data_IF_452439034230
#
_entry.id   IF_452439034230
#
_cell.length_a   1.000
_cell.length_b   1.000
_cell.length_c   1.000
_cell.angle_alpha   90.00
_cell.angle_beta   90.00
_cell.angle_gamma   90.00
#
_symmetry.space_group_name_H-M   'P 1'
#
loop_
_entity.id
_entity.type
_entity.pdbx_description
1 polymer ?
#
# COMPACT_ATOMS: atom_id res chain seq x y z
N UNK A 1 6.99 -20.93 -0.88
CA UNK A 1 5.76 -21.48 -1.20
C UNK A 1 6.18 -20.92 -3.06
N UNK A 2 6.22 -19.84 -3.33
CA UNK A 2 6.34 -19.22 -4.86
C UNK A 2 7.91 -19.86 -5.56
N UNK A 3 9.02 -20.39 -4.48
CA UNK A 3 10.13 -20.84 -4.84
C UNK A 3 9.60 -21.96 -5.37
N UNK A 4 9.04 -22.79 -4.32
CA UNK A 4 8.56 -24.30 -4.89
C UNK A 4 7.57 -23.98 -6.32
N UNK A 5 6.61 -23.31 -6.22
CA UNK A 5 5.76 -23.49 -7.51
C UNK A 5 6.66 -23.17 -8.89
N UNK A 6 7.40 -22.36 -8.87
CA UNK A 6 8.19 -21.67 -9.54
C UNK A 6 9.80 -23.11 -9.87
N UNK A 7 9.83 -23.92 -9.08
CA UNK A 7 10.75 -24.68 -9.37
C UNK A 7 10.11 -26.78 -10.02
N UNK A 8 8.74 -26.61 -9.71
CA UNK A 8 7.82 -27.24 -10.19
C UNK A 8 7.63 -26.72 -11.61
N UNK A 9 7.61 -25.52 -11.95
CA UNK A 9 6.89 -25.26 -13.08
C UNK A 9 8.43 -25.13 -14.00
N UNK A 10 9.55 -24.81 -13.74
CA UNK A 10 10.56 -24.97 -14.69
C UNK A 10 10.50 -26.75 -14.65
N UNK A 11 10.66 -27.93 -13.81
CA UNK A 11 10.96 -29.04 -13.98
C UNK A 11 9.80 -29.87 -14.99
N UNK A 12 8.49 -28.54 -14.58
CA UNK A 12 7.17 -29.56 -16.07
C UNK A 12 7.36 -29.09 -17.33
N UNK A 13 8.41 -27.51 -17.45
CA UNK A 13 8.90 -27.32 -19.04
C UNK A 13 10.19 -28.37 -19.27
N UNK A 14 11.04 -28.80 -18.49
CA UNK A 14 11.90 -29.69 -18.63
C UNK A 14 11.28 -30.92 -19.17
N UNK A 15 10.57 -31.16 -18.96
CA UNK A 15 9.93 -32.73 -18.98
C UNK A 15 9.65 -32.10 -20.43
N UNK A 16 8.75 -31.39 -20.69
CA UNK A 16 8.36 -31.53 -21.89
C UNK A 16 9.33 -31.07 -23.05
N UNK A 17 10.17 -30.14 -22.64
CA UNK A 17 11.07 -30.13 -23.60
C UNK A 17 12.09 -31.54 -24.34
N UNK A 18 12.18 -32.04 -22.88
CA UNK A 18 13.10 -33.31 -23.67
C UNK A 18 12.26 -34.36 -23.98
N UNK A 19 10.84 -34.42 -23.74
CA UNK A 19 10.22 -35.32 -24.01
C UNK A 19 9.99 -35.07 -26.16
N UNK A 20 9.54 -33.59 -25.98
CA UNK A 20 9.81 -32.76 -27.65
C UNK A 20 10.97 -33.67 -28.46
N UNK A 21 12.00 -33.42 -27.60
CA UNK A 21 13.29 -33.51 -28.50
C UNK A 21 13.41 -35.05 -28.59
N UNK A 22 12.92 -35.58 -27.79
CA UNK A 22 13.01 -37.23 -28.25
C UNK A 22 11.77 -37.50 -29.03
N UNK A 23 10.85 -37.31 -29.42
CA UNK A 23 9.93 -37.66 -30.38
C UNK A 23 10.76 -36.69 -31.39
N UNK A 24 11.22 -35.82 -31.33
CA UNK A 24 11.71 -35.33 -33.15
C UNK A 24 12.77 -36.45 -33.34
N UNK A 25 14.00 -36.78 -32.39
CA UNK A 25 14.83 -37.50 -32.51
C UNK A 25 14.32 -39.10 -33.00
N UNK A 26 13.24 -39.75 -32.56
CA UNK A 26 12.22 -40.61 -33.03
C UNK A 26 12.35 -40.70 -34.77
N UNK A 27 11.21 -39.60 -34.51
CA UNK A 27 10.60 -39.01 -35.78
C UNK A 27 11.68 -38.75 -36.77
N UNK A 28 12.47 -38.16 -36.90
CA UNK A 28 13.91 -37.88 -37.75
C UNK A 28 14.59 -39.10 -38.06
N UNK A 29 14.64 -40.11 -36.98
CA UNK A 29 15.26 -41.75 -37.48
C UNK A 29 14.41 -42.60 -38.56
N UNK A 30 13.27 -42.53 -37.81
CA UNK A 30 12.25 -43.22 -38.97
C UNK A 30 12.51 -42.56 -40.49
N UNK A 31 11.97 -41.06 -40.19
CA UNK A 31 12.09 -40.02 -42.13
C UNK A 31 13.39 -40.19 -42.65
N UNK A 32 14.31 -39.89 -41.81
CA UNK A 32 15.42 -39.79 -42.98
C UNK A 32 15.53 -41.09 -42.93
N UNK A 33 16.15 -41.80 -42.01
CA UNK A 33 17.00 -43.40 -41.93
C UNK A 33 15.53 -44.34 -43.83
N UNK A 34 14.48 -44.23 -43.77
CA UNK A 34 13.38 -44.73 -44.32
C UNK A 34 13.97 -43.57 -45.71
N UNK A 35 14.12 -42.54 -45.84
CA UNK A 35 14.50 -41.82 -47.18
C UNK A 35 16.00 -41.88 -47.90
N UNK A 36 17.04 -41.64 -46.92
CA UNK A 36 18.06 -42.56 -46.99
C UNK A 36 18.01 -43.51 -47.65
N UNK A 37 17.26 -44.92 -46.87
CA UNK A 37 17.78 -46.09 -47.75
C UNK A 37 17.17 -46.29 -49.36
N UNK A 38 15.78 -45.49 -49.07
CA UNK A 38 15.10 -45.39 -50.25
C UNK A 38 15.23 -44.32 -51.45
N UNK A 39 16.29 -43.64 -50.92
CA UNK A 39 16.91 -42.84 -52.62
C UNK A 39 18.51 -43.68 -52.64
N UNK A 40 19.25 -44.37 -51.39
CA UNK A 40 19.98 -44.88 -51.62
C UNK A 40 19.78 -46.01 -52.73
N UNK A 41 18.68 -46.93 -52.63
CA UNK A 41 18.14 -48.24 -53.11
C UNK A 41 18.00 -47.74 -54.62
N UNK A 42 17.43 -46.49 -54.75
CA UNK A 42 17.07 -46.02 -56.14
C UNK A 42 18.28 -45.50 -56.76
N UNK A 43 19.32 -44.98 -56.06
CA UNK A 43 20.98 -44.71 -56.80
C UNK A 43 21.48 -45.77 -57.21
N UNK A 44 21.27 -47.23 -56.54
CA UNK A 44 21.86 -48.52 -56.72
C UNK A 44 21.14 -48.94 -57.98
N UNK A 45 19.68 -48.77 -57.97
CA UNK A 45 19.00 -49.35 -59.00
C UNK A 45 19.29 -48.49 -60.85
N UNK A 46 19.30 -47.45 -60.35
CA UNK A 46 20.08 -46.61 -61.86
C UNK A 46 21.47 -46.95 -62.04
N UNK A 47 21.90 -47.32 -60.60
CA UNK A 47 23.62 -47.27 -61.30
C UNK A 47 24.01 -49.02 -61.34
N UNK A 48 23.04 -49.89 -60.91
CA UNK A 48 23.08 -51.16 -60.88
C UNK A 48 23.37 -52.06 -62.18
N UNK A 49 22.62 -51.27 -63.13
CA UNK A 49 22.28 -52.17 -64.32
C UNK A 49 23.59 -51.18 -65.74
N UNK A 50 24.60 -50.88 -65.15
CA UNK A 50 25.33 -50.75 -65.47
C UNK A 50 25.99 -51.58 -66.86
N UNK A 51 26.12 -53.12 -66.02
CA UNK A 51 26.95 -53.76 -67.07
C UNK A 51 25.72 -54.27 -68.00
N UNK A 52 24.62 -53.96 -68.03
CA UNK A 52 23.53 -54.57 -68.76
C UNK A 52 23.37 -53.42 -70.10
N UNK A 53 23.43 -51.94 -69.38
CA UNK A 53 23.68 -50.75 -70.46
C UNK A 53 25.21 -51.01 -71.36
N UNK A 54 26.26 -51.46 -70.54
CA UNK A 54 27.29 -52.44 -71.38
C UNK A 54 27.37 -52.81 -72.51
N UNK A 55 26.82 -53.81 -72.08
CA UNK A 55 26.11 -55.31 -73.00
C UNK A 55 25.60 -54.88 -73.97
N UNK A 56 24.43 -54.55 -73.68
CA UNK A 56 23.19 -53.85 -74.82
C UNK A 56 24.07 -52.85 -75.28
N UNK A 57 24.58 -52.05 -75.19
CA UNK A 57 25.54 -51.00 -76.40
C UNK A 57 26.80 -51.24 -76.94
N UNK A 58 27.38 -52.61 -76.50
CA UNK A 58 28.31 -53.11 -77.37
C UNK A 58 27.53 -54.14 -78.28
N UNK A 59 26.18 -54.89 -77.92
CA UNK A 59 25.77 -55.74 -79.17
C UNK A 59 24.96 -54.86 -79.95
N UNK A 60 24.81 -53.36 -79.73
CA UNK A 60 24.03 -52.53 -81.07
C UNK A 60 24.49 -52.00 -81.79
N UNK A 61 25.98 -51.73 -81.14
CA UNK A 61 27.17 -50.88 -82.15
C UNK A 61 28.00 -51.68 -82.74
N UNK A 62 27.93 -53.19 -82.79
CA UNK A 62 29.29 -54.17 -83.41
C UNK A 62 30.33 -53.24 -83.58
N UNK A 63 31.08 -52.84 -82.22
CA UNK A 63 32.05 -52.43 -82.63
C UNK A 63 33.41 -53.66 -82.88
N UNK A 64 33.37 -54.54 -83.34
CA UNK A 64 34.60 -55.36 -83.61
C UNK A 64 35.63 -54.40 -84.51
N UNK A 65 36.83 -54.24 -83.78
CA UNK A 65 37.90 -53.28 -84.13
C UNK A 65 38.18 -51.71 -84.56
N UNK A 66 39.23 -51.49 -83.89
CA UNK A 66 39.87 -50.11 -83.95
C UNK A 66 39.01 -48.69 -83.57
N UNK A 67 39.32 -48.97 -82.11
CA UNK A 67 39.85 -47.18 -82.04
C UNK A 67 40.24 -47.04 -80.13
N UNK A 68 41.77 -47.59 -79.73
CA UNK A 68 42.07 -46.86 -78.47
C UNK A 68 41.99 -45.82 -77.57
N UNK A 69 40.76 -45.42 -77.49
CA UNK A 69 40.12 -44.54 -76.44
C UNK A 69 38.69 -44.66 -76.01
N UNK A 70 38.25 -46.00 -76.54
CA UNK A 70 37.29 -46.68 -75.82
C UNK A 70 37.83 -47.46 -74.40
N UNK A 71 36.90 -47.63 -73.43
CA UNK A 71 37.14 -48.72 -72.01
C UNK A 71 37.95 -48.08 -71.38
N UNK A 72 37.74 -46.48 -71.07
CA UNK A 72 38.29 -46.51 -69.33
C UNK A 72 36.68 -46.54 -68.39
N UNK A 73 35.82 -46.80 -69.41
CA UNK A 73 34.39 -46.62 -68.46
C UNK A 73 33.68 -48.00 -68.00
N UNK A 74 34.59 -48.75 -68.20
CA UNK A 74 34.08 -49.82 -67.34
C UNK A 74 35.24 -50.30 -66.03
N UNK A 75 36.25 -49.82 -66.00
CA UNK A 75 37.61 -49.36 -64.72
C UNK A 75 36.95 -48.31 -63.91
N UNK A 76 36.19 -47.18 -64.19
CA UNK A 76 35.61 -46.27 -63.90
C UNK A 76 33.93 -46.44 -63.25
N UNK A 77 33.26 -47.43 -63.86
CA UNK A 77 32.55 -48.13 -63.43
C UNK A 77 32.47 -49.26 -62.27
N UNK A 78 33.48 -49.74 -62.16
CA UNK A 78 33.71 -51.02 -61.22
C UNK A 78 34.27 -49.63 -60.02
N UNK A 79 35.23 -48.75 -60.55
CA UNK A 79 35.55 -48.09 -59.34
C UNK A 79 34.61 -47.48 -58.21
N UNK A 80 33.65 -47.11 -59.54
CA UNK A 80 32.16 -46.25 -59.14
C UNK A 80 31.42 -47.06 -57.80
N UNK A 81 31.23 -48.46 -58.61
CA UNK A 81 30.40 -49.70 -58.10
C UNK A 81 31.32 -50.09 -56.80
N UNK A 82 32.71 -49.72 -56.72
CA UNK A 82 33.46 -50.70 -55.51
C UNK A 82 33.59 -49.12 -54.38
N UNK A 83 33.28 -47.93 -54.83
CA UNK A 83 33.08 -46.55 -53.90
C UNK A 83 31.55 -46.59 -53.29
N UNK A 84 30.63 -46.83 -54.22
CA UNK A 84 29.46 -46.82 -53.94
C UNK A 84 29.50 -48.03 -52.42
N UNK A 85 29.83 -49.28 -53.08
CA UNK A 85 29.74 -50.38 -51.81
C UNK A 85 29.93 -50.18 -50.39
N UNK A 86 31.04 -49.33 -50.69
CA UNK A 86 32.08 -49.02 -49.18
C UNK A 86 31.44 -47.90 -48.49
N UNK A 87 30.53 -46.98 -49.05
CA UNK A 87 29.51 -46.06 -48.55
C UNK A 87 28.50 -46.53 -47.94
N UNK A 88 28.06 -47.18 -48.82
CA UNK A 88 26.80 -47.99 -48.19
C UNK A 88 26.59 -49.13 -47.08
N UNK A 89 28.03 -49.93 -46.44
CA UNK A 89 28.67 -50.25 -45.41
C UNK A 89 28.49 -49.44 -44.31
N UNK A 90 28.54 -47.78 -44.57
CA UNK A 90 28.66 -46.81 -43.43
C UNK A 90 27.45 -46.18 -43.05
N UNK A 91 26.34 -46.53 -43.78
CA UNK A 91 25.28 -45.90 -43.66
C UNK A 91 24.45 -45.63 -42.41
N UNK A 92 25.01 -46.80 -41.69
CA UNK A 92 24.34 -46.59 -40.22
C UNK A 92 24.92 -45.58 -38.99
N UNK A 93 26.66 -45.40 -39.94
CA UNK A 93 27.60 -44.46 -38.89
C UNK A 93 26.98 -43.50 -39.43
N UNK A 94 26.65 -42.58 -40.65
CA UNK A 94 25.67 -42.10 -40.62
C UNK A 94 24.45 -41.36 -39.85
N UNK A 95 23.64 -42.15 -39.67
CA UNK A 95 22.52 -41.95 -39.01
C UNK A 95 23.16 -41.90 -36.95
N UNK A 96 23.96 -42.46 -36.84
CA UNK A 96 24.12 -42.61 -35.40
C UNK A 96 24.93 -41.26 -35.10
N UNK A 97 26.05 -40.55 -36.34
CA UNK A 97 26.56 -39.49 -35.72
C UNK A 97 25.65 -38.27 -36.22
N UNK A 98 24.47 -38.13 -36.78
CA UNK A 98 23.47 -37.36 -37.28
C UNK A 98 22.90 -36.59 -36.05
N UNK A 99 22.00 -38.18 -36.28
CA UNK A 99 20.59 -37.91 -35.08
C UNK A 99 21.15 -38.75 -33.92
N UNK A 100 21.56 -39.64 -33.51
CA UNK A 100 21.31 -40.21 -32.10
C UNK A 100 22.72 -39.05 -31.27
N UNK A 101 23.71 -38.84 -31.87
CA UNK A 101 24.56 -38.31 -30.94
C UNK A 101 24.55 -37.10 -30.78
N UNK A 102 24.12 -36.28 -31.45
CA UNK A 102 23.99 -35.01 -30.86
C UNK A 102 22.13 -34.61 -30.40
N UNK A 103 21.37 -35.51 -30.56
CA UNK A 103 20.05 -35.77 -29.67
C UNK A 103 20.47 -36.05 -28.38
N UNK A 104 20.73 -37.18 -28.17
CA UNK A 104 21.67 -37.67 -26.41
C UNK A 104 22.58 -36.73 -26.20
N UNK A 105 23.21 -36.13 -26.79
CA UNK A 105 23.84 -35.27 -25.81
C UNK A 105 22.92 -33.69 -24.85
N UNK A 106 22.62 -33.57 -26.13
CA UNK A 106 20.89 -31.98 -25.73
C UNK A 106 20.36 -32.58 -24.66
N UNK A 107 20.13 -33.69 -25.02
CA UNK A 107 19.16 -34.49 -23.72
C UNK A 107 19.80 -34.18 -22.19
N UNK A 108 20.92 -34.98 -22.41
CA UNK A 108 21.97 -35.09 -21.55
C UNK A 108 22.20 -33.52 -20.87
N UNK A 109 22.77 -32.71 -21.24
CA UNK A 109 23.01 -31.30 -20.92
C UNK A 109 21.22 -30.54 -20.49
N UNK A 110 20.40 -30.61 -21.26
CA UNK A 110 19.15 -30.28 -20.76
C UNK A 110 18.92 -30.54 -19.27
N UNK A 111 19.15 -31.83 -19.21
CA UNK A 111 18.34 -32.46 -17.72
C UNK A 111 19.93 -31.93 -16.69
N UNK A 112 20.87 -32.24 -16.68
CA UNK A 112 21.63 -31.49 -16.04
C UNK A 112 21.55 -29.97 -16.03
N UNK A 113 21.27 -28.86 -17.24
CA UNK A 113 21.55 -27.70 -16.41
C UNK A 113 19.87 -27.21 -16.18
N UNK A 114 19.23 -27.92 -16.49
CA UNK A 114 17.97 -27.51 -15.75
C UNK A 114 17.76 -28.39 -14.41
N UNK A 115 18.26 -29.35 -13.84
CA UNK A 115 18.28 -29.78 -12.39
C UNK A 115 19.53 -29.19 -11.57
N UNK A 116 20.53 -28.49 -12.16
CA UNK A 116 21.40 -27.72 -11.45
C UNK A 116 20.92 -26.73 -11.20
N UNK A 117 19.81 -25.68 -12.02
CA UNK A 117 19.71 -24.39 -11.82
C UNK A 117 18.67 -23.95 -10.78
N UNK A 118 18.95 -22.82 -10.18
CA UNK A 118 18.23 -22.64 -8.94
C UNK A 118 18.36 -21.12 -9.23
N UNK A 119 16.83 -20.90 -8.48
CA UNK A 119 16.59 -19.44 -8.45
C UNK A 119 17.82 -18.38 -7.79
N UNK A 120 18.20 -17.28 -8.22
CA UNK A 120 19.33 -16.35 -7.62
C UNK A 120 18.60 -16.04 -5.92
N UNK A 121 19.06 -16.08 -4.95
CA UNK A 121 18.72 -15.79 -3.44
C UNK A 121 18.34 -14.34 -3.40
N UNK A 122 16.53 -14.69 -3.13
CA UNK A 122 15.65 -13.37 -2.84
C UNK A 122 16.59 -13.03 -1.27
N UNK A 123 16.83 -11.84 -1.42
CA UNK A 123 17.13 -11.22 -0.18
C UNK A 123 16.02 -9.93 -0.11
N UNK A 124 15.27 -9.65 0.28
CA UNK A 124 14.38 -8.82 1.22
C UNK A 124 15.09 -7.59 2.00
N UNK A 125 16.46 -7.71 2.23
CA UNK A 125 16.93 -7.31 3.12
C UNK A 125 17.93 -6.22 2.66
N UNK A 126 17.76 -5.49 1.45
CA UNK A 126 17.77 -3.97 1.54
C UNK A 126 17.19 -3.12 1.88
N UNK A 127 15.78 -3.85 2.36
CA UNK A 127 15.10 -2.64 3.53
C UNK A 127 16.02 -3.09 4.54
N UNK A 128 16.81 -2.46 4.74
CA UNK A 128 17.17 -1.84 6.00
C UNK A 128 17.90 -3.31 7.28
N UNK A 129 19.05 -3.47 7.24
CA UNK A 129 19.79 -4.54 8.08
C UNK A 129 19.42 -3.69 10.10
N UNK A 130 18.82 -2.56 10.20
CA UNK A 130 18.74 -1.62 10.94
C UNK A 130 17.24 -1.77 11.77
N UNK A 131 16.18 -2.17 10.97
CA UNK A 131 15.33 -2.17 10.97
C UNK A 131 14.37 -3.63 11.40
N UNK A 132 13.61 -3.79 12.44
CA UNK A 132 13.27 -4.83 12.72
C UNK A 132 12.11 -5.38 11.93
N UNK A 133 12.27 -7.04 11.82
CA UNK A 133 10.58 -7.25 10.66
C UNK A 133 9.29 -6.82 11.57
N UNK A 134 9.26 -6.86 12.64
CA UNK A 134 8.40 -5.94 13.36
C UNK A 134 8.36 -4.23 13.24
N UNK A 135 9.46 -3.53 13.00
CA UNK A 135 9.28 -2.09 12.37
C UNK A 135 8.64 -2.19 11.11
N UNK A 136 9.12 -2.72 10.44
CA UNK A 136 8.16 -2.99 8.74
C UNK A 136 6.98 -3.31 8.51
N UNK A 137 6.13 -4.31 9.61
CA UNK A 137 5.52 -4.71 9.83
C UNK A 137 4.18 -3.30 10.93
N UNK A 138 5.08 -2.66 11.23
CA UNK A 138 4.31 -1.40 11.86
C UNK A 138 3.85 -0.39 11.20
N UNK A 139 5.06 0.22 10.26
CA UNK A 139 5.06 1.02 9.18
C UNK A 139 4.64 0.98 8.53
N UNK A 140 3.26 0.84 8.43
CA UNK A 140 2.58 2.60 7.74
C UNK A 140 1.43 2.89 9.37
N UNK A 141 2.00 2.17 10.42
CA UNK A 141 0.64 2.28 11.40
C UNK A 141 1.03 2.86 12.97
N UNK A 142 2.41 3.24 12.77
CA UNK A 142 2.72 3.76 14.32
C UNK A 142 2.13 4.96 14.08
N UNK A 143 0.92 5.09 15.18
CA UNK A 143 0.46 6.25 15.87
C UNK A 143 0.82 6.96 17.25
N UNK A 144 1.71 6.09 17.90
CA UNK A 144 2.72 6.88 18.96
C UNK A 144 3.01 8.77 19.02
N UNK A 145 3.21 9.25 17.69
CA UNK A 145 3.07 10.62 18.06
C UNK A 145 1.63 11.08 17.73
N UNK A 146 0.65 10.75 17.41
CA UNK A 146 -0.71 10.79 17.50
C UNK A 146 -0.99 10.84 18.93
N UNK A 147 -1.01 9.86 19.59
CA UNK A 147 -1.06 9.25 21.00
C UNK A 147 -0.39 10.47 21.84
N UNK A 148 1.14 11.04 22.10
CA UNK A 148 1.75 11.92 22.41
C UNK A 148 1.17 13.34 22.32
N UNK A 149 0.39 13.24 21.31
CA UNK A 149 -0.69 15.10 21.04
C UNK A 149 -1.42 14.75 21.51
N UNK A 150 -2.50 13.99 21.45
CA UNK A 150 -3.56 13.64 22.51
C UNK A 150 -3.41 13.93 23.96
N UNK A 151 -2.30 13.12 24.46
CA UNK A 151 -2.16 12.55 25.26
C UNK A 151 -1.75 14.74 26.02
N UNK A 152 -0.48 15.12 24.98
CA UNK A 152 -0.71 16.98 25.68
C UNK A 152 -1.57 17.13 25.24
N UNK A 153 -2.69 17.27 24.47
CA UNK A 153 -3.97 18.19 24.64
C UNK A 153 -4.72 17.83 25.55
N UNK A 154 -5.00 16.61 26.35
CA UNK A 154 -5.92 16.01 26.99
C UNK A 154 -5.45 17.22 28.51
N UNK A 155 -3.64 17.07 28.70
CA UNK A 155 -2.69 17.53 29.84
C UNK A 155 -3.13 19.31 29.96
N UNK A 156 -3.24 19.51 28.03
CA UNK A 156 -3.22 21.02 28.20
C UNK A 156 -5.06 21.44 29.23
N UNK A 157 -5.41 20.73 28.22
CA UNK A 157 -6.99 21.32 28.65
C UNK A 157 -7.33 21.10 30.24
N UNK A 158 -6.90 19.75 30.76
CA UNK A 158 -6.61 19.63 32.27
C UNK A 158 -6.26 20.80 32.97
N UNK A 159 -5.31 21.00 32.97
CA UNK A 159 -4.46 22.38 33.34
C UNK A 159 -5.12 23.67 33.28
N UNK A 160 -5.72 23.79 32.35
CA UNK A 160 -6.83 25.52 32.08
C UNK A 160 -8.02 24.97 33.06
N UNK A 161 -8.67 23.97 32.97
CA UNK A 161 -10.02 23.77 33.72
C UNK A 161 -9.57 23.70 34.94
N UNK A 162 -8.27 23.06 35.60
CA UNK A 162 -7.93 23.69 37.70
C UNK A 162 -7.16 24.58 37.48
N UNK A 163 -6.79 25.29 36.86
CA UNK A 163 -6.60 26.65 37.09
C UNK A 163 -7.61 27.65 37.05
N UNK A 164 -8.90 27.52 36.33
CA UNK A 164 -9.88 27.96 36.50
C UNK A 164 -10.59 28.32 37.67
N UNK A 165 -10.96 26.91 38.24
CA UNK A 165 -11.54 25.84 39.07
C UNK A 165 -10.91 26.92 40.44
N UNK A 166 -9.34 26.92 40.52
CA UNK A 166 -8.94 27.46 41.89
C UNK A 166 -9.01 29.05 41.64
N UNK A 167 -8.81 29.76 40.85
CA UNK A 167 -9.15 31.09 41.01
C UNK A 167 -10.51 31.43 41.08
N UNK A 168 -11.59 30.77 40.65
CA UNK A 168 -12.94 30.86 40.92
C UNK A 168 -13.18 30.74 42.41
N UNK A 169 -12.61 29.40 42.86
CA UNK A 169 -13.00 29.27 44.55
C UNK A 169 -12.12 29.93 44.99
N UNK A 170 -11.03 30.86 44.83
CA UNK A 170 -10.28 32.16 45.54
C UNK A 170 -11.28 33.09 45.73
N UNK A 171 -11.91 33.47 44.29
CA UNK A 171 -12.90 34.70 44.45
C UNK A 171 -13.73 34.05 45.22
N UNK A 172 -14.59 33.22 45.28
CA UNK A 172 -15.23 32.83 46.22
C UNK A 172 -15.07 33.01 47.67
N UNK A 173 -13.85 32.37 48.14
CA UNK A 173 -12.71 32.72 49.40
C UNK A 173 -12.93 34.00 49.71
N UNK A 174 -12.02 34.87 48.90
CA UNK A 174 -11.83 36.33 49.33
C UNK A 174 -13.60 37.00 49.35
N UNK A 175 -14.64 36.74 48.64
CA UNK A 175 -15.97 37.51 49.05
C UNK A 175 -16.47 37.14 50.37
N UNK A 176 -16.32 35.88 50.74
CA UNK A 176 -16.94 35.65 51.79
C UNK A 176 -16.05 35.76 53.08
N UNK A 177 -14.63 36.02 53.04
CA UNK A 177 -13.64 36.87 54.26
C UNK A 177 -14.13 38.13 54.08
N UNK A 178 -14.24 38.97 53.42
CA UNK A 178 -14.77 40.35 52.89
C UNK A 178 -15.76 40.92 53.42
N UNK A 179 -16.61 39.66 53.43
CA UNK A 179 -18.17 39.81 53.86
C UNK A 179 -17.84 39.84 55.10
N UNK A 180 -17.70 38.67 55.82
CA UNK A 180 -17.79 38.30 57.38
C UNK A 180 -16.90 39.40 58.29
N UNK A 181 -15.67 39.87 57.34
CA UNK A 181 -14.99 41.18 58.06
C UNK A 181 -16.13 41.95 58.27
N UNK A 182 -16.89 42.76 57.14
CA UNK A 182 -17.62 43.84 57.04
C UNK A 182 -18.79 43.43 58.06
N UNK A 183 -19.44 42.27 58.31
CA UNK A 183 -20.52 41.81 58.62
C UNK A 183 -19.97 42.34 60.29
N UNK A 184 -18.85 41.35 61.21
CA UNK A 184 -17.90 42.20 62.11
C UNK A 184 -17.56 43.73 62.22
N UNK A 185 -17.50 43.99 61.44
CA UNK A 185 -17.49 45.66 61.62
C UNK A 185 -18.25 46.31 61.64
N UNK A 186 -19.61 46.22 61.12
CA UNK A 186 -20.77 46.59 60.94
C UNK A 186 -22.00 46.65 62.60
N UNK A 187 -21.38 45.34 63.00
CA UNK A 187 -21.98 44.50 64.17
C UNK A 187 -21.32 45.26 65.20
N UNK A 188 -19.93 45.57 65.34
CA UNK A 188 -19.08 46.41 66.35
C UNK A 188 -19.25 47.90 66.35
N UNK A 189 -19.73 48.37 65.16
CA UNK A 189 -20.04 49.92 64.77
C UNK A 189 -21.61 49.79 65.45
N UNK A 190 -22.47 49.15 65.29
CA UNK A 190 -24.30 49.13 65.79
C UNK A 190 -23.64 48.87 67.00
N UNK A 191 -23.23 47.88 67.54
CA UNK A 191 -23.25 47.81 68.98
C UNK A 191 -22.25 48.77 70.09
N UNK A 192 -21.86 49.58 69.64
CA UNK A 192 -20.85 50.73 69.82
C UNK A 192 -22.07 51.59 70.14
N UNK A 193 -22.35 52.57 68.97
CA UNK A 193 -22.84 53.58 68.77
C UNK A 193 -24.37 53.13 69.84
N UNK A 194 -25.00 52.01 69.78
CA UNK A 194 -26.07 51.71 70.46
C UNK A 194 -26.22 52.27 71.93
N UNK A 195 -25.16 51.98 72.51
CA UNK A 195 -25.05 51.95 73.77
C UNK A 195 -24.56 53.56 74.28
N UNK A 196 -23.97 54.46 73.10
CA UNK A 196 -23.79 55.85 73.49
C UNK A 196 -25.57 56.34 73.01
N UNK A 197 -26.09 56.03 72.09
CA UNK A 197 -27.21 56.60 71.42
C UNK A 197 -27.93 56.37 72.97
N UNK A 198 -28.49 55.28 73.40
CA UNK A 198 -29.65 54.61 74.68
C UNK A 198 -28.75 55.53 75.58
N UNK A 199 -27.72 56.49 76.00
CA UNK A 199 -27.32 57.20 77.03
C UNK A 199 -27.94 58.47 77.15
N UNK A 200 -27.61 59.04 75.87
CA UNK A 200 -28.26 60.26 75.35
C UNK A 200 -29.73 60.75 75.25
N UNK A 201 -30.48 59.26 75.01
CA UNK A 201 -32.06 59.12 74.88
C UNK A 201 -32.42 59.09 76.74
N UNK A 202 -31.39 58.55 77.33
CA UNK A 202 -31.65 58.01 78.71
C UNK A 202 -31.90 59.79 79.70
N UNK A 203 -30.79 60.53 79.42
CA UNK A 203 -30.45 61.97 79.65
C UNK A 203 -31.94 62.85 79.66
N UNK A 204 -32.48 62.66 77.84
CA UNK A 204 -32.91 63.75 77.63
C UNK A 204 -34.67 63.57 78.23
N UNK A 205 -35.15 62.29 78.63
CA UNK A 205 -36.35 61.96 79.07
C UNK A 205 -36.76 62.28 77.98
N UNK A 206 -36.76 61.98 76.43
CA UNK A 206 -38.19 61.66 75.58
C UNK A 206 -38.98 60.40 75.50
N UNK A 207 -40.37 60.66 75.51
CA UNK A 207 -41.20 59.83 75.50
C UNK A 207 -41.35 58.58 74.38
N UNK A 208 -40.78 58.85 73.13
CA UNK A 208 -41.13 58.34 72.19
C UNK A 208 -39.19 57.28 71.87
N UNK A 209 -38.81 56.96 72.68
CA UNK A 209 -37.52 56.67 72.66
C UNK A 209 -37.46 55.48 71.40
N UNK A 210 -38.33 54.36 71.56
CA UNK A 210 -38.53 52.63 70.58
C UNK A 210 -38.47 53.42 69.42
N UNK A 211 -39.03 54.42 68.66
CA UNK A 211 -39.15 54.67 67.45
C UNK A 211 -37.94 55.12 66.58
N UNK A 212 -37.56 55.91 68.00
CA UNK A 212 -36.24 56.84 67.01
C UNK A 212 -34.67 55.93 67.42
N UNK A 213 -35.27 54.90 68.15
CA UNK A 213 -34.08 53.43 68.12
C UNK A 213 -34.37 52.59 66.57
N UNK A 214 -35.76 52.83 66.51
CA UNK A 214 -36.16 51.76 64.97
C UNK A 214 -35.46 52.20 64.33
N UNK A 215 -35.19 53.54 64.10
CA UNK A 215 -34.69 54.69 62.58
C UNK A 215 -33.40 54.42 62.40
N UNK A 216 -32.82 54.31 63.64
CA UNK A 216 -31.31 54.72 63.58
C UNK A 216 -30.59 52.97 63.34
N UNK A 217 -31.29 52.20 63.87
CA UNK A 217 -30.77 50.76 63.75
C UNK A 217 -31.62 50.62 62.54
N UNK A 218 -32.46 51.04 61.95
CA UNK A 218 -32.62 51.06 60.22
C UNK A 218 -31.61 51.46 59.64
N UNK A 219 -30.86 52.52 59.52
CA UNK A 219 -29.75 53.37 59.07
C UNK A 219 -28.40 52.14 59.38
N UNK A 220 -28.24 51.55 60.09
CA UNK A 220 -27.17 50.56 61.07
C UNK A 220 -27.32 49.40 60.02
N UNK A 221 -28.74 48.75 59.81
CA UNK A 221 -28.63 47.32 59.24
C UNK A 221 -28.90 47.03 57.67
N UNK A 222 -28.93 48.01 57.56
CA UNK A 222 -29.21 48.35 56.02
C UNK A 222 -28.07 48.54 55.34
N UNK A 223 -27.44 47.50 53.82
CA UNK A 223 -26.19 48.04 53.86
C UNK A 223 -26.23 49.40 52.93
N UNK A 224 -27.04 49.47 52.05
CA UNK A 224 -27.58 50.24 51.27
C UNK A 224 -28.42 51.29 51.28
N UNK A 225 -28.42 51.62 52.62
CA UNK A 225 -29.31 52.95 53.33
C UNK A 225 -29.18 54.54 53.08
N UNK A 226 -27.80 54.37 52.62
CA UNK A 226 -27.13 55.53 52.42
C UNK A 226 -27.94 56.15 50.93
N UNK A 227 -27.70 55.10 49.86
CA UNK A 227 -28.65 55.29 48.90
C UNK A 227 -30.19 55.44 48.76
N UNK A 228 -30.99 55.30 49.77
CA UNK A 228 -32.01 54.91 50.03
C UNK A 228 -32.83 56.15 51.32
N UNK A 229 -33.23 57.28 51.19
CA UNK A 229 -33.51 58.59 51.79
C UNK A 229 -34.61 57.88 52.97
N UNK A 230 -34.81 57.95 54.06
CA UNK A 230 -36.09 57.38 54.81
C UNK A 230 -37.06 58.42 54.44
N UNK A 231 -36.71 59.34 54.18
CA UNK A 231 -37.96 60.48 54.12
C UNK A 231 -38.16 60.59 52.60
N UNK A 232 -37.72 60.11 51.63
CA UNK A 232 -38.19 60.62 50.43
C UNK A 232 -38.97 59.40 49.62
N UNK A 233 -39.25 58.31 50.43
CA UNK A 233 -39.73 56.75 49.50
C UNK A 233 -41.37 56.73 50.62
N UNK A 234 -42.69 56.70 50.23
CA UNK A 234 -43.60 56.19 50.60
C UNK A 234 -43.25 54.79 51.56
N UNK A 235 -44.36 54.87 52.86
CA UNK A 235 -44.32 53.53 53.57
C UNK A 235 -43.89 52.43 52.92
N UNK A 236 -44.82 52.16 51.43
CA UNK A 236 -44.60 50.72 51.30
C UNK A 236 -43.49 50.35 50.43
N UNK A 237 -42.80 51.42 49.66
CA UNK A 237 -41.73 50.89 49.08
C UNK A 237 -41.03 50.63 49.56
N UNK A 238 -40.91 51.64 50.77
CA UNK A 238 -39.55 51.56 51.62
C UNK A 238 -39.44 50.19 52.23
N UNK A 239 -40.63 49.50 52.52
CA UNK A 239 -40.65 48.10 53.28
C UNK A 239 -40.47 47.26 52.17
N UNK A 240 -40.74 47.19 50.90
CA UNK A 240 -39.90 46.34 50.13
C UNK A 240 -38.66 46.35 49.83
N UNK A 241 -38.32 47.53 49.40
CA UNK A 241 -36.59 47.21 49.66
C UNK A 241 -36.38 47.26 50.65
N UNK A 242 -36.65 46.96 52.08
CA UNK A 242 -36.14 46.59 53.28
C UNK A 242 -36.04 44.81 53.03
N UNK A 243 -37.43 44.07 52.39
CA UNK A 243 -37.45 43.10 52.38
C UNK A 243 -36.13 42.06 50.84
N UNK A 244 -36.24 43.20 49.88
CA UNK A 244 -34.92 42.36 49.36
C UNK A 244 -33.38 43.03 49.12
N UNK A 245 -33.29 44.10 50.34
CA UNK A 245 -31.96 43.82 51.24
C UNK A 245 -31.71 43.06 52.20
N UNK A 246 -32.34 42.36 52.16
CA UNK A 246 -32.02 41.80 53.49
C UNK A 246 -30.89 40.60 53.13
N UNK A 247 -30.21 40.18 54.02
CA UNK A 247 -28.79 39.90 53.79
C UNK A 247 -29.09 38.65 52.64
N UNK A 248 -29.82 37.95 53.51
CA UNK A 248 -30.31 36.57 53.18
C UNK A 248 -30.28 36.41 51.05
N UNK A 249 -31.55 37.26 50.93
CA UNK A 249 -31.60 37.67 49.66
C UNK A 249 -30.60 37.75 48.75
N UNK A 250 -30.21 38.87 49.00
CA UNK A 250 -28.89 39.71 48.26
C UNK A 250 -27.49 38.58 48.14
N UNK A 251 -27.65 37.35 48.97
CA UNK A 251 -26.87 36.62 49.07
C UNK A 251 -27.40 35.55 47.85
N UNK A 252 -28.03 35.36 47.92
CA UNK A 252 -28.72 34.19 47.21
C UNK A 252 -28.77 34.80 45.54
N UNK A 253 -29.00 35.98 45.13
CA UNK A 253 -28.86 36.89 43.55
C UNK A 253 -27.20 36.36 43.59
N UNK A 254 -26.30 36.94 44.62
CA UNK A 254 -24.95 37.00 44.02
C UNK A 254 -24.07 35.41 43.86
N UNK A 255 -24.86 34.64 44.31
CA UNK A 255 -24.45 33.59 44.33
C UNK A 255 -24.76 33.09 43.29
N UNK A 256 -26.71 33.18 42.68
CA UNK A 256 -27.16 32.95 41.99
C UNK A 256 -26.30 33.76 40.13
N UNK A 257 -25.74 35.11 40.84
CA UNK A 257 -25.21 35.64 39.10
C UNK A 257 -23.13 35.17 39.37
N UNK A 258 -22.56 35.13 40.29
CA UNK A 258 -21.57 34.02 40.33
C UNK A 258 -21.96 32.65 39.65
N UNK A 259 -22.37 31.82 39.73
CA UNK A 259 -22.87 30.90 39.24
C UNK A 259 -22.89 31.04 37.49
N UNK A 260 -23.51 31.82 37.19
CA UNK A 260 -23.97 32.13 35.75
C UNK A 260 -22.66 32.54 35.14
N UNK A 261 -22.10 33.51 35.79
CA UNK A 261 -20.81 33.98 35.04
C UNK A 261 -19.63 32.87 35.01
N UNK A 262 -20.11 31.96 35.81
CA UNK A 262 -18.85 30.84 36.34
C UNK A 262 -19.05 30.02 34.87
N UNK A 263 -20.25 29.69 34.84
CA UNK A 263 -20.89 28.38 33.89
C UNK A 263 -20.21 29.22 32.53
N UNK A 264 -20.85 30.26 32.42
CA UNK A 264 -20.60 31.29 31.08
C UNK A 264 -19.31 30.79 30.47
N UNK A 265 -18.41 31.45 31.60
CA UNK A 265 -17.06 31.64 31.36
C UNK A 265 -16.37 30.07 31.25
N UNK A 266 -16.91 29.24 32.00
CA UNK A 266 -15.96 27.85 31.44
C UNK A 266 -16.86 27.14 30.37
N UNK A 267 -17.87 27.23 29.58
CA UNK A 267 -18.74 27.21 28.43
C UNK A 267 -17.38 27.71 27.44
N UNK A 268 -17.13 29.08 27.35
CA UNK A 268 -16.60 30.10 27.07
C UNK A 268 -15.19 29.25 26.37
N UNK A 269 -14.56 29.09 27.46
CA UNK A 269 -12.90 28.63 27.62
C UNK A 269 -13.11 27.16 27.16
N UNK A 270 -13.76 26.32 27.75
CA UNK A 270 -14.23 25.03 27.02
C UNK A 270 -14.20 25.09 25.68
N UNK A 271 -15.17 25.71 25.14
CA UNK A 271 -15.64 26.04 23.15
C UNK A 271 -14.37 26.45 22.99
N UNK A 272 -13.57 27.18 23.16
CA UNK A 272 -12.27 27.97 22.65
C UNK A 272 -10.98 27.48 22.38
N UNK A 273 -10.68 26.88 23.99
CA UNK A 273 -9.18 26.12 23.67
C UNK A 273 -10.00 24.34 23.26
N UNK A 274 -10.91 24.01 22.89
CA UNK A 274 -11.00 22.62 22.60
C UNK A 274 -10.90 22.43 20.93
N UNK A 275 -11.53 23.68 20.81
CA UNK A 275 -11.53 24.34 18.92
C UNK A 275 -10.20 24.05 18.84
N UNK A 276 -9.23 24.98 19.31
CA UNK A 276 -7.81 25.37 19.11
C UNK A 276 -7.03 23.59 19.05
N UNK A 277 -7.19 23.22 20.15
CA UNK A 277 -6.36 21.68 20.57
C UNK A 277 -7.34 21.27 19.15
N UNK A 278 -8.16 20.44 18.91
CA UNK A 278 -8.73 20.01 17.39
C UNK A 278 -7.98 20.36 16.16
N UNK A 279 -8.13 21.75 16.05
CA UNK A 279 -7.80 22.49 14.74
C UNK A 279 -5.84 21.78 15.20
N UNK A 280 -5.09 21.57 15.86
CA UNK A 280 -3.93 21.86 16.11
C UNK A 280 -3.79 19.98 15.80
N UNK A 281 -4.65 19.45 16.39
CA UNK A 281 -4.78 17.96 16.18
C UNK A 281 -4.72 17.54 14.52
N UNK A 282 -5.93 18.10 14.37
CA UNK A 282 -6.11 17.56 12.57
C UNK A 282 -5.12 18.11 11.80
N UNK A 283 -3.88 19.32 12.21
CA UNK A 283 -2.92 19.39 11.52
C UNK A 283 -2.05 18.24 11.75
N UNK A 284 -1.64 17.81 12.64
CA UNK A 284 -0.54 16.90 13.41
C UNK A 284 -1.32 15.26 12.46
N UNK A 285 -2.34 15.21 12.48
CA UNK A 285 -2.85 14.05 11.49
C UNK A 285 -2.87 13.93 10.16
N UNK A 286 -3.33 15.36 9.60
CA UNK A 286 -2.63 15.58 8.10
C UNK A 286 -1.81 15.11 7.55
N UNK A 287 -0.46 15.97 8.91
CA UNK A 287 1.12 15.74 8.12
C UNK A 287 1.63 14.54 8.67
N UNK A 288 1.01 13.39 10.03
CA UNK A 288 1.44 12.04 9.68
C UNK A 288 1.02 11.38 8.75
N UNK A 289 0.00 11.86 8.22
CA UNK A 289 -1.00 11.03 7.06
C UNK A 289 0.30 10.74 6.10
N UNK A 290 -0.02 12.37 5.61
CA UNK A 290 1.44 12.61 4.56
C UNK A 290 2.84 12.26 4.69
N UNK A 291 3.44 12.20 5.61
CA UNK A 291 4.91 11.47 5.93
C UNK A 291 4.74 9.98 6.05
N UNK A 292 3.88 9.52 6.58
CA UNK A 292 3.83 7.89 6.68
C UNK A 292 3.12 7.10 5.52
N UNK A 293 2.51 8.02 4.18
CA UNK A 293 2.39 7.74 3.34
C UNK A 293 3.11 7.71 2.05
N UNK A 294 4.58 8.44 2.09
CA UNK A 294 5.40 9.20 1.59
C UNK A 294 6.72 7.89 2.09
N UNK A 295 6.55 7.85 3.58
CA UNK A 295 7.57 7.02 4.14
C UNK A 295 7.22 5.28 3.35
N UNK A 296 6.36 5.25 3.09
CA UNK A 296 5.76 3.64 3.20
C UNK A 296 5.42 3.61 1.51
N UNK A 297 4.84 4.27 0.56
CA UNK A 297 5.51 4.66 -0.79
C UNK A 297 6.88 4.71 -1.09
N UNK A 298 7.32 5.29 -0.35
CA UNK A 298 9.21 4.99 -1.04
C UNK A 298 9.90 3.24 -0.85
N UNK A 299 9.54 3.40 0.72
CA UNK A 299 9.95 1.36 0.78
C UNK A 299 9.12 0.49 -0.07
N UNK A 300 7.80 0.40 -0.34
CA UNK A 300 7.00 -0.18 -1.16
C UNK A 300 8.01 0.04 -2.36
N UNK A 301 8.44 1.01 -3.25
CA UNK A 301 9.32 1.14 -4.36
C UNK A 301 10.01 0.60 -3.99
N UNK A 302 11.06 0.98 -3.41
CA UNK A 302 12.36 0.37 -2.75
C UNK A 302 12.36 -1.50 -2.92
N UNK A 303 11.27 -2.11 -2.31
CA UNK A 303 11.19 -2.72 -2.68
C UNK A 303 10.29 -3.77 -3.40
N UNK A 304 9.64 -2.99 -4.18
CA UNK A 304 9.42 -3.59 -5.93
C UNK A 304 10.49 -3.21 -6.78
N UNK A 305 11.32 -2.53 -6.80
CA UNK A 305 12.68 -2.00 -7.60
C UNK A 305 13.46 -3.44 -7.29
N UNK A 306 13.70 -3.61 -6.00
CA UNK A 306 14.31 -5.65 -5.16
C UNK A 306 13.98 -6.44 -6.12
N UNK A 307 12.11 -6.36 -5.93
CA UNK A 307 12.05 -7.46 -6.69
C UNK A 307 11.99 -7.66 -8.31
N UNK A 308 12.09 -6.33 -9.14
CA UNK A 308 12.03 -6.22 -10.27
C UNK A 308 13.85 -6.58 -10.65
N UNK A 309 14.52 -5.98 -9.99
CA UNK A 309 16.29 -6.78 -10.07
C UNK A 309 15.80 -8.07 -10.01
N UNK A 310 15.80 -8.84 -8.72
CA UNK A 310 15.36 -9.89 -8.67
C UNK A 310 14.88 -11.07 -10.11
N UNK A 311 13.85 -10.65 -10.90
CA UNK A 311 12.79 -11.06 -11.77
C UNK A 311 13.85 -10.88 -13.05
N UNK A 312 14.78 -9.44 -12.91
CA UNK A 312 15.71 -9.82 -14.35
C UNK A 312 16.59 -10.41 -13.84
N UNK A 313 17.13 -10.91 -12.59
CA UNK A 313 18.59 -11.63 -12.54
C UNK A 313 18.61 -13.20 -12.83
N UNK A 314 17.22 -13.36 -12.55
CA UNK A 314 16.33 -14.76 -13.13
C UNK A 314 15.84 -15.01 -14.40
N UNK A 315 15.22 -13.87 -14.99
CA UNK A 315 15.09 -14.08 -16.39
C UNK A 315 16.44 -13.88 -17.37
N UNK A 316 17.31 -13.44 -16.85
CA UNK A 316 18.88 -13.48 -17.32
C UNK A 316 19.42 -15.09 -17.70
N UNK A 317 19.58 -15.26 -16.19
CA UNK A 317 19.80 -17.19 -16.11
C UNK A 317 19.13 -17.86 -16.69
N UNK A 318 17.56 -17.60 -16.37
CA UNK A 318 17.30 -18.92 -17.15
C UNK A 318 17.52 -18.82 -18.45
N UNK A 319 17.89 -17.76 -19.01
CA UNK A 319 17.31 -17.45 -20.99
C UNK A 319 19.04 -17.81 -21.19
N UNK A 320 20.22 -17.67 -20.28
CA UNK A 320 21.41 -18.13 -20.82
C UNK A 320 21.55 -19.41 -20.55
N UNK A 321 21.33 -19.68 -19.11
CA UNK A 321 21.92 -21.17 -18.71
C UNK A 321 21.15 -22.32 -18.88
N UNK A 322 19.54 -22.34 -18.85
CA UNK A 322 18.75 -22.93 -19.35
C UNK A 322 18.12 -23.40 -20.57
N UNK A 323 17.66 -22.15 -21.32
CA UNK A 323 17.25 -21.73 -22.76
C UNK A 323 18.59 -21.86 -23.52
N UNK A 324 19.64 -20.81 -23.03
CA UNK A 324 20.97 -20.96 -23.55
C UNK A 324 21.43 -22.56 -24.49
N UNK A 325 21.16 -23.05 -23.56
CA UNK A 325 21.63 -24.75 -23.99
C UNK A 325 20.93 -25.21 -24.94
N UNK A 326 19.52 -25.05 -25.27
CA UNK A 326 18.73 -25.30 -26.17
C UNK A 326 19.24 -24.70 -27.19
N UNK A 327 19.19 -23.30 -27.62
CA UNK A 327 20.12 -22.16 -28.72
C UNK A 327 20.99 -22.70 -29.01
N UNK A 328 22.33 -23.19 -28.07
CA UNK A 328 23.35 -23.87 -28.78
C UNK A 328 23.26 -24.89 -29.24
N UNK A 329 22.64 -25.80 -28.84
CA UNK A 329 22.48 -27.17 -29.53
C UNK A 329 21.73 -27.23 -30.72
N UNK A 330 20.62 -25.96 -30.67
CA UNK A 330 20.49 -25.82 -32.10
C UNK A 330 21.10 -25.18 -33.46
N UNK A 331 22.13 -24.36 -32.87
CA UNK A 331 23.11 -23.94 -33.80
C UNK A 331 23.68 -24.97 -34.08
N UNK A 332 24.33 -25.81 -33.03
CA UNK A 332 25.10 -27.13 -33.57
C UNK A 332 24.71 -28.28 -34.47
N UNK A 333 23.27 -28.44 -34.28
CA UNK A 333 22.63 -29.27 -34.97
C UNK A 333 22.29 -29.05 -36.41
N UNK A 334 21.97 -27.50 -36.36
CA UNK A 334 21.84 -26.66 -37.78
C UNK A 334 23.11 -26.73 -38.67
N UNK A 335 24.03 -26.39 -38.28
CA UNK A 335 25.89 -26.91 -38.66
C UNK A 335 26.11 -28.09 -39.29
N UNK A 336 25.42 -29.16 -37.99
CA UNK A 336 25.50 -30.65 -38.22
C UNK A 336 24.85 -31.23 -40.00
N UNK A 337 23.72 -30.45 -39.96
CA UNK A 337 22.50 -30.58 -40.73
C UNK A 337 23.32 -30.43 -42.51
N UNK A 338 23.88 -28.83 -42.41
CA UNK A 338 24.32 -28.21 -43.22
C UNK A 338 25.77 -29.37 -43.80
N UNK A 339 26.73 -29.63 -43.36
CA UNK A 339 27.55 -30.34 -43.32
C UNK A 339 27.26 -31.30 -44.34
N UNK A 340 26.06 -32.21 -43.85
CA UNK A 340 25.29 -33.49 -44.40
C UNK A 340 25.06 -32.94 -45.79
N UNK A 341 24.30 -32.03 -45.94
CA UNK A 341 23.66 -32.11 -46.97
C UNK A 341 25.15 -31.65 -48.23
N UNK A 342 26.29 -30.65 -47.64
CA UNK A 342 27.28 -30.50 -48.43
C UNK A 342 27.96 -32.35 -48.56
N UNK A 343 28.13 -33.06 -47.76
CA UNK A 343 28.56 -34.11 -48.09
C UNK A 343 27.72 -35.51 -49.06
N UNK A 344 26.53 -35.15 -48.98
CA UNK A 344 25.56 -36.14 -49.80
C UNK A 344 25.89 -35.38 -51.25
N UNK A 345 25.59 -33.70 -51.47
CA UNK A 345 25.91 -33.16 -53.08
C UNK A 345 27.31 -33.52 -53.17
N UNK A 346 28.52 -33.66 -52.78
CA UNK A 346 29.79 -33.65 -52.80
C UNK A 346 29.71 -35.18 -53.38
N UNK A 347 29.40 -36.25 -52.99
CA UNK A 347 29.52 -37.60 -53.56
C UNK A 347 28.87 -37.78 -54.43
N UNK A 348 27.63 -37.10 -54.89
CA UNK A 348 26.55 -37.42 -56.01
C UNK A 348 27.84 -36.56 -57.14
N UNK A 349 28.26 -35.38 -56.89
CA UNK A 349 29.67 -34.79 -57.70
C UNK A 349 30.88 -35.70 -58.17
N UNK A 350 31.08 -36.48 -57.29
CA UNK A 350 32.69 -37.31 -57.15
C UNK A 350 32.05 -38.72 -57.92
N UNK A 351 31.29 -38.97 -57.84
CA UNK A 351 30.98 -40.47 -58.42
C UNK A 351 30.00 -40.59 -59.86
N UNK A 352 28.91 -39.17 -60.00
CA UNK A 352 28.42 -39.05 -61.07
C UNK A 352 29.06 -37.83 -61.89
N UNK A 353 30.13 -36.87 -61.33
CA UNK A 353 30.93 -35.79 -62.35
C UNK A 353 31.14 -36.12 -63.58
N UNK A 354 30.28 -34.95 -64.11
CA UNK A 354 30.61 -34.93 -65.40
C UNK A 354 29.54 -35.88 -66.43
N UNK A 355 29.03 -36.39 -65.81
CA UNK A 355 28.42 -37.72 -66.61
C UNK A 355 26.79 -36.97 -66.46
N UNK A 356 25.83 -37.54 -67.86
CA UNK A 356 24.49 -36.99 -67.93
C UNK A 356 23.54 -37.00 -66.52
N UNK A 357 24.55 -37.80 -66.11
CA UNK A 357 23.20 -38.67 -64.59
C UNK A 357 23.72 -37.66 -63.43
N UNK A 358 24.40 -36.84 -62.74
CA UNK A 358 25.11 -35.62 -62.22
C UNK A 358 23.57 -35.05 -61.53
N UNK A 359 22.77 -34.64 -62.62
CA UNK A 359 21.93 -33.45 -62.80
C UNK A 359 20.32 -33.70 -62.34
N UNK A 360 20.29 -35.42 -62.96
CA UNK A 360 19.13 -35.48 -62.09
C UNK A 360 19.12 -36.72 -61.26
N UNK A 361 20.39 -36.88 -60.34
CA UNK A 361 20.70 -37.69 -59.36
C UNK A 361 20.60 -36.78 -58.28
N UNK A 362 21.37 -35.38 -58.54
CA UNK A 362 21.13 -34.31 -57.65
C UNK A 362 19.65 -33.69 -57.25
N UNK A 363 19.05 -33.40 -58.18
CA UNK A 363 17.46 -33.62 -58.20
C UNK A 363 16.60 -34.22 -57.55
N UNK A 364 17.23 -35.78 -57.46
CA UNK A 364 16.13 -36.69 -56.63
C UNK A 364 16.09 -36.40 -55.55
N UNK A 365 17.63 -36.51 -54.99
CA UNK A 365 18.52 -36.52 -53.64
C UNK A 365 18.04 -35.10 -53.15
N UNK A 366 17.75 -33.73 -53.53
CA UNK A 366 17.65 -32.82 -53.08
C UNK A 366 15.57 -32.71 -53.11
N UNK A 367 14.68 -33.55 -53.89
CA UNK A 367 13.53 -33.28 -53.53
C UNK A 367 13.17 -34.48 -52.38
N UNK A 368 14.06 -35.70 -52.69
CA UNK A 368 13.83 -36.48 -50.94
C UNK A 368 13.99 -36.56 -50.42
N UNK A 369 15.49 -35.96 -49.81
CA UNK A 369 16.05 -35.89 -49.32
C UNK A 369 16.58 -34.42 -48.39
N UNK A 370 17.28 -33.51 -49.55
CA UNK A 370 17.71 -31.87 -48.71
C UNK A 370 16.58 -30.93 -48.51
N UNK A 371 15.31 -31.47 -49.57
CA UNK A 371 14.34 -30.64 -49.11
C UNK A 371 13.81 -31.33 -47.16
N UNK A 372 13.69 -31.81 -47.32
CA UNK A 372 13.28 -32.11 -46.02
C UNK A 372 14.62 -31.97 -44.81
N UNK A 373 15.54 -31.79 -44.98
CA UNK A 373 16.91 -31.65 -44.54
C UNK A 373 16.58 -29.91 -44.12
N UNK A 374 16.04 -29.14 -45.06
CA UNK A 374 16.22 -27.94 -45.43
C UNK A 374 15.03 -27.60 -44.33
N UNK A 375 13.75 -28.05 -43.95
CA UNK A 375 12.71 -27.71 -43.18
C UNK A 375 13.14 -28.24 -41.62
N UNK A 376 13.80 -29.05 -41.72
CA UNK A 376 14.55 -29.16 -40.06
C UNK A 376 15.40 -28.05 -39.89
N UNK A 377 16.00 -27.26 -40.25
CA UNK A 377 17.06 -26.47 -40.53
C UNK A 377 16.11 -25.03 -40.43
N UNK A 378 15.79 -25.03 -40.49
CA UNK A 378 14.20 -23.86 -40.88
C UNK A 378 13.78 -23.91 -39.62
N UNK A 379 13.30 -24.98 -38.67
CA UNK A 379 12.26 -25.56 -37.62
C UNK A 379 13.40 -24.92 -35.96
N UNK A 380 15.16 -25.85 -36.22
CA UNK A 380 15.96 -25.16 -35.57
C UNK A 380 16.29 -24.06 -35.40
N UNK A 381 16.29 -23.02 -36.89
CA UNK A 381 16.20 -21.50 -37.01
C UNK A 381 15.56 -20.76 -36.40
N UNK A 382 14.18 -21.47 -36.21
CA UNK A 382 13.15 -20.78 -35.44
C UNK A 382 13.12 -21.14 -34.10
N UNK A 383 13.53 -22.44 -33.82
CA UNK A 383 14.36 -22.32 -31.91
C UNK A 383 15.20 -21.43 -31.64
N UNK A 384 16.08 -21.41 -32.42
CA UNK A 384 17.30 -20.19 -32.24
C UNK A 384 16.77 -19.12 -31.46
N UNK A 385 15.95 -18.55 -32.30
CA UNK A 385 15.10 -17.08 -32.56
C UNK A 385 14.10 -16.94 -31.22
N UNK A 386 13.33 -17.90 -31.08
CA UNK A 386 11.90 -17.67 -30.10
C UNK A 386 11.94 -18.53 -28.72
N UNK A 387 13.33 -19.15 -28.63
CA UNK A 387 13.50 -19.67 -27.27
C UNK A 387 14.15 -18.79 -26.38
N UNK A 388 13.79 -17.55 -25.96
CA UNK A 388 14.06 -16.70 -25.01
C UNK A 388 12.45 -16.41 -23.98
N UNK A 389 12.41 -15.98 -22.72
CA UNK A 389 11.26 -16.00 -22.37
C UNK A 389 11.70 -14.52 -21.57
N UNK A 390 10.49 -13.44 -21.46
CA UNK A 390 10.44 -12.36 -20.88
C UNK A 390 9.25 -12.77 -19.44
N UNK A 391 9.72 -12.17 -18.47
CA UNK A 391 8.96 -12.20 -16.90
C UNK A 391 8.28 -10.97 -16.59
N UNK A 392 7.27 -10.86 -16.49
CA UNK A 392 6.27 -9.77 -16.27
C UNK A 392 7.18 -8.99 -14.93
N UNK A 393 7.46 -7.30 -15.16
CA UNK A 393 7.68 -6.69 -14.00
C UNK A 393 6.44 -6.50 -13.10
N UNK A 394 6.86 -6.14 -12.00
CA UNK A 394 5.99 -5.54 -11.10
C UNK A 394 5.99 -3.65 -11.37
N UNK A 395 4.29 -3.27 -11.36
CA UNK A 395 4.59 -1.97 -11.17
C UNK A 395 3.86 -1.28 -10.27
N UNK A 396 4.30 -0.26 -9.92
CA UNK A 396 4.20 0.48 -8.40
C UNK A 396 3.48 1.90 -9.18
N UNK A 397 2.20 2.39 -9.41
CA UNK A 397 1.65 3.52 -9.51
C UNK A 397 0.42 4.11 -9.28
N UNK A 398 0.53 3.46 -7.90
CA UNK A 398 -0.63 3.81 -6.94
C UNK A 398 -0.18 4.93 -6.10
N UNK A 399 0.63 5.64 -5.83
CA UNK A 399 0.55 6.07 -4.35
C UNK A 399 0.26 7.50 -4.46
N UNK A 400 0.32 8.38 -5.30
CA UNK A 400 -0.51 9.93 -5.05
C UNK A 400 -2.08 9.40 -5.31
N UNK A 401 -2.81 8.48 -5.50
CA UNK A 401 -4.13 7.65 -5.45
C UNK A 401 -4.05 7.55 -3.37
N UNK A 402 -3.24 7.18 -2.87
CA UNK A 402 -3.23 6.44 -1.63
C UNK A 402 -3.34 7.50 -0.74
N UNK A 403 -2.48 8.72 -0.52
CA UNK A 403 -2.38 9.75 -0.11
C UNK A 403 -3.51 10.45 0.10
N UNK A 404 -3.70 10.38 -0.90
CA UNK A 404 -4.94 11.89 -1.42
C UNK A 404 -6.73 11.09 -1.01
N UNK A 405 -6.78 9.51 -1.03
CA UNK A 405 -7.98 8.85 -0.12
C UNK A 405 -7.58 8.75 1.50
N UNK A 406 -6.57 8.99 1.63
CA UNK A 406 -6.65 8.70 2.84
C UNK A 406 -6.60 10.26 3.64
N UNK A 407 -6.25 11.10 3.17
CA UNK A 407 -6.39 12.45 3.07
C UNK A 407 -8.18 12.98 3.04
N UNK A 408 -8.54 12.24 2.34
CA UNK A 408 -9.85 12.57 2.26
C UNK A 408 -10.57 11.76 3.24
N UNK A 409 -10.24 10.58 3.51
CA UNK A 409 -11.11 10.07 4.50
C UNK A 409 -10.73 10.30 6.00
N UNK A 410 -9.48 11.02 6.02
CA UNK A 410 -9.01 11.74 7.18
C UNK A 410 -10.07 13.21 7.75
N UNK A 411 -10.25 13.98 6.36
CA UNK A 411 -11.02 15.27 6.28
C UNK A 411 -12.15 14.87 6.31
N UNK A 412 -13.00 13.94 6.04
CA UNK A 412 -14.53 13.29 6.63
C UNK A 412 -14.87 12.76 7.82
N UNK A 413 -13.31 12.68 8.71
CA UNK A 413 -14.10 11.75 10.04
C UNK A 413 -14.06 13.35 10.98
N UNK A 414 -13.23 14.13 10.64
CA UNK A 414 -13.04 15.38 11.41
C UNK A 414 -14.27 16.62 10.75
N UNK A 415 -14.72 16.42 9.48
CA UNK A 415 -16.21 17.19 9.42
C UNK A 415 -17.21 16.51 9.94
N UNK A 416 -17.39 15.11 10.27
CA UNK A 416 -18.57 14.58 11.26
C UNK A 416 -18.19 15.09 12.77
N UNK A 417 -16.58 15.47 13.30
CA UNK A 417 -16.39 15.59 14.71
C UNK A 417 -17.08 16.98 15.21
N UNK A 418 -16.95 18.16 14.55
CA UNK A 418 -17.56 19.37 14.21
C UNK A 418 -18.83 19.52 14.56
N UNK A 419 -19.50 18.96 14.30
CA UNK A 419 -21.41 18.50 14.64
C UNK A 419 -21.23 18.03 15.53
N UNK A 420 -20.66 17.17 16.96
CA UNK A 420 -20.89 16.45 17.83
C UNK A 420 -19.91 17.37 18.81
N UNK A 421 -21.14 18.64 19.63
CA UNK A 421 -20.11 19.52 20.47
C UNK A 421 -19.99 18.30 21.63
N UNK A 422 -18.85 18.31 22.36
CA UNK A 422 -18.28 17.37 23.29
C UNK A 422 -19.34 17.74 24.77
N UNK A 423 -19.89 16.32 24.46
CA UNK A 423 -20.95 16.17 25.72
C UNK A 423 -21.07 16.73 26.86
N UNK A 424 -19.65 17.16 27.09
CA UNK A 424 -19.56 18.58 28.20
C UNK A 424 -19.75 19.86 27.97
N UNK A 425 -20.36 20.62 27.13
CA UNK A 425 -20.88 21.19 26.79
C UNK A 425 -22.56 21.72 27.03
N UNK A 426 -23.06 20.09 26.39
CA UNK A 426 -24.37 20.38 26.57
C UNK A 426 -24.90 19.89 28.36
N UNK A 427 -24.02 19.42 28.82
CA UNK A 427 -24.01 19.27 30.12
C UNK A 427 -23.37 20.92 31.00
N UNK A 428 -23.29 21.82 30.64
CA UNK A 428 -22.66 22.90 30.66
C UNK A 428 -24.14 24.08 30.55
N UNK A 429 -24.58 24.13 29.79
CA UNK A 429 -26.00 24.41 29.19
C UNK A 429 -26.90 24.35 29.63
N UNK A 430 -27.13 22.65 30.00
CA UNK A 430 -28.05 22.50 30.84
C UNK A 430 -27.87 22.91 32.74
N UNK A 431 -27.07 22.87 33.12
CA UNK A 431 -26.43 23.78 34.60
C UNK A 431 -26.90 25.81 34.56
N UNK A 432 -26.50 25.78 33.02
CA UNK A 432 -27.01 27.08 32.69
C UNK A 432 -28.31 27.75 33.07
N UNK A 433 -29.06 26.43 32.32
CA UNK A 433 -30.58 26.45 32.52
C UNK A 433 -30.81 26.73 34.04
N UNK A 434 -30.36 25.77 34.75
CA UNK A 434 -30.56 25.62 36.41
C UNK A 434 -30.19 27.31 36.60
N UNK A 435 -29.40 28.08 36.58
CA UNK A 435 -28.97 29.04 36.95
C UNK A 435 -30.04 30.01 36.50
N UNK A 436 -30.40 30.07 35.07
CA UNK A 436 -31.58 30.91 34.43
C UNK A 436 -33.19 30.73 35.68
N UNK A 437 -33.43 29.55 36.00
CA UNK A 437 -34.33 29.12 36.15
C UNK A 437 -34.59 29.77 38.16
N UNK A 438 -32.78 29.85 38.81
CA UNK A 438 -33.02 30.64 40.18
C UNK A 438 -33.40 32.16 39.90
N UNK A 439 -32.93 32.43 39.01
CA UNK A 439 -32.90 34.05 38.44
C UNK A 439 -34.40 34.38 38.34
N UNK A 440 -34.57 33.91 37.58
CA UNK A 440 -36.60 33.87 37.24
C UNK A 440 -37.36 33.48 39.09
N UNK A 441 -37.30 32.36 39.39
CA UNK A 441 -37.35 32.21 40.59
C UNK A 441 -37.46 33.49 41.40
N UNK A 442 -35.94 34.35 41.52
CA UNK A 442 -35.78 35.57 42.35
C UNK A 442 -36.67 36.73 41.94
N UNK A 443 -36.82 36.86 40.55
CA UNK A 443 -37.82 37.98 39.94
C UNK A 443 -39.57 37.33 40.36
N UNK A 444 -39.75 36.33 40.28
CA UNK A 444 -40.79 35.94 40.59
C UNK A 444 -41.23 36.25 42.34
N UNK A 445 -40.36 35.89 42.94
CA UNK A 445 -40.34 36.46 44.28
C UNK A 445 -40.23 37.90 44.78
N UNK A 446 -39.75 38.72 43.70
CA UNK A 446 -39.69 40.21 43.80
C UNK A 446 -41.06 40.70 43.16
N UNK A 447 -42.08 40.00 42.33
CA UNK A 447 -42.84 40.15 41.67
C UNK A 447 -44.07 39.90 42.80
N UNK A 448 -44.37 39.31 43.68
CA UNK A 448 -45.17 38.71 44.40
C UNK A 448 -45.21 39.56 45.16
N UNK A 449 -43.96 40.23 45.66
CA UNK A 449 -43.65 41.25 47.12
C UNK A 449 -44.12 42.15 46.59
N UNK A 450 -43.97 42.90 45.30
CA UNK A 450 -44.83 44.30 44.99
C UNK A 450 -46.12 44.10 44.37
N UNK A 451 -47.12 42.77 44.22
CA UNK A 451 -48.29 42.49 44.56
C UNK A 451 -49.07 42.56 45.90
N UNK A 452 -48.18 42.12 47.20
CA UNK A 452 -49.11 42.30 48.25
C UNK A 452 -48.71 43.91 48.76
N UNK A 453 -47.92 44.36 48.14
CA UNK A 453 -47.57 45.93 48.69
C UNK A 453 -48.73 46.71 47.84
N UNK A 454 -49.01 46.30 46.29
CA UNK A 454 -50.03 47.42 45.77
C UNK A 454 -51.30 47.29 46.34
N UNK A 455 -51.67 45.67 47.09
CA UNK A 455 -53.27 44.95 47.64
C UNK A 455 -52.95 45.97 48.87
N UNK A 456 -52.16 46.31 49.44
CA UNK A 456 -51.67 46.54 50.72
C UNK A 456 -52.40 48.76 50.66
N UNK A 457 -51.70 49.00 49.55
CA UNK A 457 -52.24 50.63 49.24
C UNK A 457 -53.41 51.03 48.68
N UNK A 458 -53.77 49.89 48.13
CA UNK A 458 -55.68 49.94 47.60
C UNK A 458 -56.66 49.53 48.76
N UNK A 459 -56.08 48.81 49.91
CA UNK A 459 -57.22 48.20 50.88
C UNK A 459 -57.07 49.14 52.37
N UNK A 460 -55.99 50.51 51.95
CA UNK A 460 -55.92 51.43 53.38
C UNK A 460 -56.65 52.75 52.61
#
# INVERSE_FOLDING_TARGET
NTRRTFIMAVNVVENCIVWVIGSYRSMYRCLLGVTLHAVFELIKQIVGPVDKITAGITSFLHLDDMTSNSIQWTQTLNDTQAKIDAFFENDDTLIRQIIDKPFGLLQTQINTTFSAWNPPNFRLNSVSKNVSTLDLLQQPCSTNSLGESLENIEYQLTRYVYILIGVLFGLLLVCVLVHLSAIRFQQQQVAQARTTFLHLIRERHQKDHNKLLEEYTWYATTPFAYLIPWKKFKMPLNRLLMFMNHPVSVYCLLVGLCGLIMTWLLAWLLTSKSQQAYLEFQDQVQQWTLNTTSRWSTETQQQIDSMNTWINQTEHNLNNDAFGVIRYSAIALNGTLSNVVNQIQGIIHTVLGGTILEASAQQLAHCLLINKIEHVEQGLTWIIENTYIHLTRVDFSGTSSLSDKLLESSNNYFTLGETHSFGMVDQLHNLTRFYYMLIILWCIHLSIGLCFQIKYYFFQ
#
